data_IF_079608509466
#
_entry.id   IF_079608509466
#
_cell.length_a   1.000
_cell.length_b   1.000
_cell.length_c   1.000
_cell.angle_alpha   90.00
_cell.angle_beta   90.00
_cell.angle_gamma   90.00
#
_symmetry.space_group_name_H-M   'P 1'
#
loop_
_entity.id
_entity.type
_entity.pdbx_description
1 polymer ?
#
# COMPACT_ATOMS: atom_id res chain seq x y z
N UNK A 1 -8.66 -4.60 -7.20
CA UNK A 1 -7.42 -3.63 -7.34
C UNK A 1 -7.02 -4.53 -8.51
N UNK A 2 -6.23 -6.24 -8.41
CA UNK A 2 -5.40 -6.81 -9.54
C UNK A 2 -6.17 -6.30 -10.83
N UNK A 3 -7.50 -6.95 -11.01
CA UNK A 3 -7.83 -6.85 -12.78
C UNK A 3 -7.77 -5.29 -13.09
N UNK A 4 -7.90 -4.12 -12.39
CA UNK A 4 -7.80 -3.17 -12.63
C UNK A 4 -6.07 -2.53 -12.97
N UNK A 5 -5.19 -3.06 -12.28
CA UNK A 5 -3.54 -2.58 -12.09
C UNK A 5 -3.33 -3.42 -13.74
N UNK A 6 -3.90 -4.96 -14.01
CA UNK A 6 -3.39 -6.00 -14.93
C UNK A 6 -4.10 -5.22 -16.49
N UNK A 7 -5.49 -4.78 -16.57
CA UNK A 7 -5.86 -3.86 -17.83
C UNK A 7 -4.71 -2.29 -17.80
N UNK A 8 -4.23 -2.10 -17.03
CA UNK A 8 -4.02 -0.64 -17.39
C UNK A 8 -2.71 -1.12 -18.02
N UNK A 9 -1.64 -2.17 -16.90
CA UNK A 9 -0.46 -2.76 -17.46
C UNK A 9 -0.19 -2.79 -18.96
N UNK A 10 -1.53 -3.76 -19.27
CA UNK A 10 -1.85 -4.09 -21.11
C UNK A 10 -2.01 -3.00 -21.89
N UNK A 11 -3.16 -2.17 -21.46
CA UNK A 11 -3.29 -1.21 -22.21
C UNK A 11 -1.78 0.50 -22.53
N UNK A 12 -1.44 0.13 -21.43
CA UNK A 12 0.16 1.16 -21.11
C UNK A 12 1.34 0.48 -20.64
N UNK A 13 1.94 -0.23 -21.66
CA UNK A 13 2.97 -0.99 -21.13
C UNK A 13 4.59 -0.22 -20.32
N UNK A 14 4.30 0.54 -20.42
CA UNK A 14 5.38 1.59 -19.72
C UNK A 14 5.18 1.82 -18.40
N UNK A 15 3.93 1.79 -17.71
CA UNK A 15 3.01 2.56 -16.76
C UNK A 15 3.89 2.10 -15.58
N UNK A 16 4.03 2.65 -14.64
CA UNK A 16 4.52 2.14 -12.93
C UNK A 16 3.88 2.39 -12.40
N UNK A 17 3.10 1.79 -11.49
CA UNK A 17 1.99 2.24 -10.34
C UNK A 17 2.68 2.29 -8.78
N UNK A 18 1.80 2.96 -8.50
CA UNK A 18 1.50 3.67 -6.60
C UNK A 18 -0.09 2.91 -6.11
N UNK A 19 0.12 1.69 -5.62
CA UNK A 19 -0.95 1.24 -5.15
C UNK A 19 -1.50 2.14 -3.81
N UNK A 20 -2.36 2.24 -3.73
CA UNK A 20 -3.02 2.42 -2.26
C UNK A 20 -4.15 1.95 -1.72
N UNK A 21 -4.38 2.30 -0.23
CA UNK A 21 -5.41 1.98 0.56
C UNK A 21 -6.20 2.53 1.77
N UNK A 22 -7.30 2.60 2.50
CA UNK A 22 -7.92 3.19 3.54
C UNK A 22 -8.30 2.53 3.95
N UNK A 23 -8.65 1.84 5.38
CA UNK A 23 -9.08 1.19 6.46
C UNK A 23 -9.23 -0.04 5.40
N UNK A 24 -10.53 -0.40 5.20
CA UNK A 24 -10.70 -1.92 4.59
C UNK A 24 -9.89 -2.05 3.38
N UNK A 25 -9.57 -0.84 2.39
CA UNK A 25 -8.75 -0.79 1.38
C UNK A 25 -7.61 -1.08 1.32
N UNK A 26 -6.76 -0.84 2.59
CA UNK A 26 -5.62 -1.33 2.52
C UNK A 26 -5.70 -2.85 2.85
N UNK A 27 -6.47 -3.53 3.60
CA UNK A 27 -6.31 -4.72 3.16
C UNK A 27 -6.95 -5.38 1.50
N UNK A 28 -7.47 -4.48 0.93
CA UNK A 28 -7.77 -4.71 -0.36
C UNK A 28 -6.25 -5.13 -1.24
N UNK A 29 -5.53 -3.99 -0.94
CA UNK A 29 -4.63 -3.32 -1.16
C UNK A 29 -3.52 -5.08 -0.82
N UNK A 30 -3.21 -5.24 0.48
CA UNK A 30 -2.72 -6.05 0.93
C UNK A 30 -2.87 -7.80 0.08
N UNK A 31 -4.35 -8.40 -0.22
CA UNK A 31 -4.82 -9.05 -0.73
C UNK A 31 -4.19 -8.94 -2.07
N UNK A 32 -4.27 -7.82 -2.95
CA UNK A 32 -3.49 -7.64 -4.13
C UNK A 32 -2.29 -7.51 -4.60
N UNK A 33 -1.23 -7.66 -2.92
CA UNK A 33 -0.11 -7.83 -2.92
C UNK A 33 0.51 -9.68 -2.96
N UNK A 34 -0.44 -10.17 -2.40
CA UNK A 34 -0.52 -11.78 -2.08
C UNK A 34 -0.38 -11.63 -0.26
N UNK A 35 -0.72 -10.47 0.38
CA UNK A 35 -0.81 -10.75 1.81
C UNK A 35 -2.23 -11.45 1.86
N UNK A 36 -2.14 -12.37 3.32
CA UNK A 36 -3.17 -12.86 3.50
C UNK A 36 -3.98 -11.96 4.05
N UNK A 37 -5.14 -11.52 4.15
CA UNK A 37 -6.09 -11.29 5.33
C UNK A 37 -7.35 -11.87 5.90
N UNK A 38 -7.59 -11.12 7.39
CA UNK A 38 -8.83 -12.19 7.67
C UNK A 38 -10.18 -11.19 7.10
N UNK A 39 -10.10 -10.32 6.49
CA UNK A 39 -11.27 -9.23 5.92
C UNK A 39 -11.67 -9.93 4.14
N UNK A 40 -11.07 -10.77 3.81
CA UNK A 40 -11.38 -10.96 2.50
C UNK A 40 -9.96 -11.86 1.93
N UNK A 41 -10.71 -12.46 0.65
CA UNK A 41 -9.61 -13.09 -0.50
C UNK A 41 -10.12 -12.40 -1.74
N UNK A 42 -8.89 -12.94 -2.76
CA UNK A 42 -8.98 -12.25 -4.06
C UNK A 42 -7.96 -12.79 -4.73
N UNK A 43 -7.97 -11.68 -5.82
CA UNK A 43 -6.78 -12.04 -6.94
C UNK A 43 -5.59 -11.64 -6.38
N UNK A 44 -4.63 -11.94 -6.61
CA UNK A 44 -2.97 -11.18 -6.79
C UNK A 44 -2.23 -10.51 -7.79
N UNK A 45 -1.66 -9.58 -7.97
CA UNK A 45 -1.09 -9.04 -8.86
C UNK A 45 0.23 -10.18 -9.62
N UNK A 46 -0.24 -10.22 -11.25
CA UNK A 46 0.91 -11.23 -11.42
C UNK A 46 2.53 -10.79 -11.02
N UNK A 47 3.37 -11.45 -10.38
CA UNK A 47 4.84 -11.32 -10.54
C UNK A 47 5.36 -10.46 -11.20
N UNK A 48 5.07 -10.85 -12.56
CA UNK A 48 6.00 -10.11 -13.74
C UNK A 48 5.24 -8.56 -13.74
N UNK A 49 4.74 -8.25 -13.34
CA UNK A 49 4.04 -6.71 -12.90
C UNK A 49 4.85 -6.12 -11.03
N UNK A 50 5.26 -6.73 -10.48
CA UNK A 50 6.09 -6.56 -8.89
C UNK A 50 7.20 -5.68 -9.42
N UNK A 51 7.87 -5.45 -10.26
CA UNK A 51 8.76 -4.80 -10.85
C UNK A 51 8.37 -3.40 -10.73
N UNK A 52 6.99 -3.19 -11.72
CA UNK A 52 6.49 -1.67 -12.15
C UNK A 52 5.28 -1.42 -10.54
N UNK A 53 5.06 -2.19 -9.59
CA UNK A 53 4.67 -1.59 -8.53
C UNK A 53 6.14 -1.03 -7.48
N UNK A 54 6.20 0.65 -7.38
CA UNK A 54 7.07 1.26 -7.03
C UNK A 54 6.51 1.82 -5.90
N UNK A 55 5.49 1.99 -5.10
CA UNK A 55 5.10 2.22 -4.07
C UNK A 55 3.80 1.84 -3.51
N UNK A 56 3.36 1.58 -2.17
CA UNK A 56 2.34 0.94 -1.89
C UNK A 56 2.09 1.62 -0.44
N UNK A 57 1.28 2.36 -0.55
CA UNK A 57 0.65 3.29 0.64
C UNK A 57 -0.42 2.96 1.17
N UNK A 58 -0.65 2.70 2.80
CA UNK A 58 -1.62 2.68 2.97
C UNK A 58 -1.65 3.68 4.58
N UNK A 59 -3.39 3.89 4.79
CA UNK A 59 -3.53 4.03 6.43
C UNK A 59 -4.72 3.52 6.88
N UNK A 60 -4.52 3.41 7.83
CA UNK A 60 -5.26 2.58 8.84
C UNK A 60 -5.83 1.24 8.56
N UNK A 61 -4.65 0.65 8.24
CA UNK A 61 -4.70 -0.58 7.31
C UNK A 61 -4.66 -1.77 9.14
N UNK A 62 -5.86 -2.67 8.82
CA UNK A 62 -6.13 -3.84 9.59
C UNK A 62 -4.85 -4.86 9.91
N UNK A 63 -3.75 -5.02 8.65
CA UNK A 63 -2.90 -6.33 8.69
C UNK A 63 -2.12 -5.43 10.17
N UNK A 64 -2.11 -4.30 10.83
CA UNK A 64 -0.74 -4.13 12.19
C UNK A 64 -1.99 -4.65 12.97
N UNK A 65 -2.83 -5.12 13.67
CA UNK A 65 -4.05 -6.07 14.43
C UNK A 65 -3.43 -7.22 14.37
N UNK A 66 -2.70 -7.44 13.61
CA UNK A 66 -2.54 -9.23 13.23
C UNK A 66 -1.07 -9.48 13.85
N UNK A 67 -0.24 -8.17 13.89
CA UNK A 67 1.14 -7.93 14.18
C UNK A 67 1.81 -8.31 12.98
N UNK A 68 1.16 -7.55 12.02
CA UNK A 68 2.12 -7.88 10.55
C UNK A 68 2.33 -6.47 9.83
N UNK A 69 2.98 -5.82 8.96
CA UNK A 69 2.89 -4.88 8.15
C UNK A 69 3.41 -5.41 6.85
N UNK A 70 3.08 -4.23 5.38
CA UNK A 70 3.66 -4.97 4.40
C UNK A 70 4.91 -4.79 4.19
N UNK A 71 5.75 -4.07 4.99
CA UNK A 71 7.34 -4.18 5.51
C UNK A 71 7.69 -5.24 6.04
N UNK A 72 6.62 -6.33 6.85
CA UNK A 72 7.57 -7.68 7.38
C UNK A 72 6.83 -8.57 6.73
N UNK A 73 5.77 -8.46 6.10
CA UNK A 73 5.00 -9.60 5.52
C UNK A 73 5.17 -9.57 4.46
N UNK A 74 5.92 -9.10 3.21
CA UNK A 74 6.63 -8.85 2.17
C UNK A 74 7.71 -8.94 1.81
N UNK A 75 8.70 -9.72 1.42
CA UNK A 75 10.05 -9.82 1.14
C UNK A 75 10.18 -9.22 -0.51
N UNK A 76 9.28 -9.16 -1.15
CA UNK A 76 9.17 -7.98 -2.78
C UNK A 76 8.49 -6.54 -2.51
N UNK A 77 7.81 -6.67 -1.44
CA UNK A 77 6.95 -5.23 -1.89
C UNK A 77 6.89 -4.41 -0.57
N UNK A 78 8.05 -5.35 0.51
CA UNK A 78 7.97 -4.38 2.03
C UNK A 78 9.34 -3.37 1.96
N UNK A 79 9.80 -3.19 1.35
CA UNK A 79 10.88 -2.38 0.93
C UNK A 79 9.92 -0.91 0.09
N UNK A 80 9.00 -1.00 -0.32
CA UNK A 80 8.15 0.37 -1.29
C UNK A 80 6.84 0.53 -0.12
N UNK A 81 6.77 -0.20 1.02
CA UNK A 81 5.79 0.34 1.55
C UNK A 81 6.05 1.40 2.39
N UNK A 82 4.66 2.37 2.82
CA UNK A 82 4.44 3.90 3.63
C UNK A 82 3.09 3.29 3.99
N UNK A 83 3.42 3.20 5.15
CA UNK A 83 2.26 2.60 6.17
C UNK A 83 1.82 3.59 7.44
N UNK A 84 0.53 4.17 7.59
CA UNK A 84 0.07 5.27 8.26
C UNK A 84 -0.47 4.38 9.22
N UNK A 85 -0.43 4.87 10.29
CA UNK A 85 -1.24 4.20 11.52
C UNK A 85 -1.27 5.51 12.81
N UNK A 86 -2.22 6.09 12.69
CA UNK A 86 -2.33 6.68 13.88
C UNK A 86 -2.42 6.45 15.82
N UNK A 87 -1.85 6.97 16.17
CA UNK A 87 -1.77 7.16 17.29
C UNK A 87 -3.33 6.89 18.05
N UNK A 88 -3.70 5.46 18.65
CA UNK A 88 -5.26 5.35 19.27
C UNK A 88 -5.80 5.20 17.79
N UNK A 89 -5.67 4.76 17.38
CA UNK A 89 -6.16 3.77 15.77
C UNK A 89 -6.76 2.95 16.45
N UNK A 90 -8.58 2.21 16.16
CA UNK A 90 -8.81 1.29 16.52
C UNK A 90 -8.84 0.54 15.75
N UNK A 91 -8.35 0.19 14.51
CA UNK A 91 -8.65 -0.12 13.24
C UNK A 91 -7.04 -1.01 12.95
N UNK A 92 -5.81 -0.06 13.16
CA UNK A 92 -4.63 -0.65 13.30
C UNK A 92 -3.61 -0.57 14.47
N UNK A 93 -4.02 0.27 15.30
CA UNK A 93 -3.32 0.67 16.90
C UNK A 93 -3.44 -0.24 17.64
N UNK A 94 -4.39 -0.94 17.82
CA UNK A 94 -5.25 -1.28 18.93
C UNK A 94 -5.43 -0.19 19.99
N UNK A 95 -6.29 0.51 19.35
CA UNK A 95 -6.59 1.86 20.63
C UNK A 95 -8.42 2.13 20.57
N UNK A 96 -8.79 3.01 21.09
CA UNK A 96 -10.31 3.34 21.25
C UNK A 96 -10.24 4.93 20.59
N UNK A 97 -9.66 5.49 19.71
CA UNK A 97 -9.62 6.59 19.12
C UNK A 97 -10.72 6.54 17.64
N UNK A 98 -11.39 6.78 17.36
CA UNK A 98 -11.89 6.55 16.44
C UNK A 98 -11.67 7.96 15.41
N UNK A 99 -11.45 9.11 16.02
CA UNK A 99 -11.01 10.46 15.23
C UNK A 99 -9.59 10.23 14.78
N UNK A 100 -8.77 8.88 15.45
CA UNK A 100 -7.23 9.16 14.55
C UNK A 100 -7.64 8.38 13.34
N UNK A 101 -8.52 7.51 12.78
CA UNK A 101 -8.81 6.77 12.17
C UNK A 101 -9.49 7.62 10.80
N UNK A 102 -9.83 8.86 11.32
CA UNK A 102 -10.19 9.56 10.26
C UNK A 102 -10.01 10.99 9.89
N UNK A 103 -8.72 11.16 10.96
CA UNK A 103 -7.93 12.16 10.34
C UNK A 103 -6.93 11.86 8.90
N UNK A 104 -6.35 10.88 8.58
CA UNK A 104 -5.42 10.75 7.86
C UNK A 104 -5.08 11.61 6.60
N UNK A 105 -6.20 12.19 6.17
CA UNK A 105 -6.71 13.29 5.45
C UNK A 105 -5.98 14.52 5.21
N UNK A 106 -6.59 15.31 6.78
CA UNK A 106 -5.99 16.06 6.86
C UNK A 106 -4.91 16.16 7.95
N UNK A 107 -4.37 15.21 8.74
CA UNK A 107 -3.35 15.11 9.69
C UNK A 107 -2.14 15.40 8.99
N UNK A 108 -1.64 15.69 7.86
CA UNK A 108 -0.64 15.86 6.89
C UNK A 108 0.04 14.31 6.27
N UNK A 109 -0.72 13.24 6.13
CA UNK A 109 -0.16 11.78 6.44
C UNK A 109 -0.54 11.66 5.08
N UNK A 110 -1.61 12.12 4.44
CA UNK A 110 -1.39 12.15 3.10
C UNK A 110 -0.46 13.05 2.26
N UNK A 111 -0.40 14.18 2.39
CA UNK A 111 0.95 15.12 1.85
C UNK A 111 2.31 14.17 2.14
N UNK A 112 2.65 13.40 3.26
CA UNK A 112 3.66 12.95 3.35
C UNK A 112 3.68 11.37 2.76
N UNK A 113 2.55 10.92 3.16
CA UNK A 113 2.85 10.31 1.82
C UNK A 113 2.65 10.00 0.65
N UNK A 114 2.43 11.14 -0.40
CA UNK A 114 2.81 11.32 -1.76
C UNK A 114 3.91 11.77 -1.78
N UNK A 115 4.99 12.59 -0.96
CA UNK A 115 6.45 12.64 -0.74
C UNK A 115 6.76 10.98 -1.28
N UNK A 116 7.00 10.74 -0.21
CA UNK A 116 7.50 9.29 0.09
C UNK A 116 7.03 8.41 -1.35
N UNK A 117 5.75 8.50 -2.05
CA UNK A 117 5.69 7.65 -2.92
C UNK A 117 6.69 7.95 -4.07
N UNK A 118 6.01 9.50 -4.13
CA UNK A 118 7.29 10.16 -6.12
C UNK A 118 8.85 9.82 -5.37
N UNK A 119 9.26 9.97 -4.45
CA UNK A 119 10.64 9.58 -4.39
C UNK A 119 10.95 8.38 -4.71
N UNK A 120 10.14 7.45 -4.27
CA UNK A 120 10.23 5.59 -4.40
C UNK A 120 10.17 5.55 -6.20
N UNK A 121 8.88 6.40 -6.58
CA UNK A 121 9.20 6.39 -8.21
C UNK A 121 10.47 6.90 -8.96
N UNK A 122 10.67 7.96 -8.53
CA UNK A 122 11.88 8.72 -8.90
C UNK A 122 13.19 8.07 -8.70
N UNK A 123 13.31 7.26 -7.84
CA UNK A 123 14.74 6.60 -7.12
C UNK A 123 14.60 5.17 -8.17
N UNK A 124 13.59 4.67 -8.42
CA UNK A 124 13.62 3.49 -9.13
C UNK A 124 13.79 3.88 -10.95
N UNK A 125 13.41 4.87 -11.50
CA UNK A 125 13.40 5.70 -12.69
C UNK A 125 15.28 6.11 -13.40
N UNK A 126 15.63 6.02 -11.83
CA UNK A 126 16.96 6.45 -12.13
C UNK A 126 18.40 4.96 -11.82
N UNK A 127 17.35 4.08 -11.38
CA UNK A 127 18.58 2.84 -11.60
C UNK A 127 17.99 1.62 -12.59
N UNK A 128 16.80 2.45 -13.40
CA UNK A 128 16.66 2.16 -14.79
C UNK A 128 17.31 2.58 -16.09
N UNK A 129 18.19 3.63 -15.91
CA UNK A 129 18.66 4.30 -16.94
C UNK A 129 20.62 4.31 -16.29
N UNK A 130 20.84 3.56 -15.41
CA UNK A 130 22.32 3.09 -15.17
C UNK A 130 22.32 1.82 -15.82
#
# INVERSE_FOLDING_TARGET
MTNHVVSVAQECPNTVFVLGGYSQGASVTDIAIGIKTTLGSGDTIPDTLASRIKAIVTFGNPLKLMGETIASASSTYGSKAIEFCNTGDPVCGNGFNTMAHLTYATDGSVTTAAQKAAALVKGSTRALRA
#
